data_IF_154689030232
#
_entry.id   IF_154689030232
#
_cell.length_a   1.000
_cell.length_b   1.000
_cell.length_c   1.000
_cell.angle_alpha   90.00
_cell.angle_beta   90.00
_cell.angle_gamma   90.00
#
_symmetry.space_group_name_H-M   'P 1'
#
loop_
_entity.id
_entity.type
_entity.pdbx_description
1 polymer ?
#
# COMPACT_ATOMS: atom_id res chain seq x y z
N UNK A 1 17.06 -3.09 -19.63
CA UNK A 1 17.52 -4.30 -19.13
C UNK A 1 19.10 -4.24 -19.52
N UNK A 2 19.86 -4.80 -20.70
CA UNK A 2 20.62 -4.94 -21.26
C UNK A 2 22.15 -4.15 -20.71
N UNK A 3 21.61 -3.39 -20.04
CA UNK A 3 22.94 -2.07 -19.34
C UNK A 3 23.35 -3.08 -17.96
N UNK A 4 22.18 -3.49 -17.17
CA UNK A 4 22.50 -4.05 -15.95
C UNK A 4 23.06 -5.70 -15.85
N UNK A 5 22.47 -6.38 -17.06
CA UNK A 5 23.37 -7.59 -17.77
C UNK A 5 24.81 -7.30 -17.98
N UNK A 6 25.32 -6.45 -18.52
CA UNK A 6 26.77 -6.00 -18.89
C UNK A 6 27.45 -5.57 -17.54
N UNK A 7 26.66 -4.76 -16.81
CA UNK A 7 27.90 -4.12 -15.62
C UNK A 7 28.40 -4.71 -14.74
N UNK A 8 29.65 -4.96 -14.13
CA UNK A 8 30.34 -5.59 -13.46
C UNK A 8 30.64 -4.85 -12.15
N UNK A 9 30.01 -3.68 -11.63
CA UNK A 9 30.09 -3.05 -10.73
C UNK A 9 28.81 -3.68 -9.36
N UNK A 10 29.41 -3.51 -8.15
CA UNK A 10 28.30 -3.76 -7.22
C UNK A 10 27.11 -2.79 -7.05
N UNK A 11 27.31 -1.86 -7.88
CA UNK A 11 26.01 -0.74 -7.39
C UNK A 11 25.55 -0.47 -9.00
N UNK A 12 24.43 -0.86 -8.92
CA UNK A 12 23.61 0.06 -10.37
C UNK A 12 23.17 1.22 -10.42
N UNK A 13 23.56 2.43 -10.75
CA UNK A 13 23.14 3.85 -11.35
C UNK A 13 22.26 3.54 -12.31
N UNK A 14 21.10 3.50 -12.74
CA UNK A 14 20.54 4.47 -13.90
C UNK A 14 20.30 5.78 -13.46
N UNK A 15 20.37 6.35 -15.26
CA UNK A 15 20.38 8.09 -15.21
C UNK A 15 19.99 8.02 -16.30
N UNK A 16 19.21 9.04 -16.50
CA UNK A 16 18.53 9.69 -18.32
C UNK A 16 19.73 10.37 -18.70
N UNK A 17 20.03 10.73 -20.45
CA UNK A 17 21.10 11.46 -20.68
C UNK A 17 21.21 12.76 -20.71
N UNK A 18 20.41 13.07 -20.27
CA UNK A 18 20.19 14.56 -19.89
C UNK A 18 20.07 15.18 -18.91
N UNK A 19 20.58 14.44 -17.48
CA UNK A 19 21.29 15.05 -15.95
C UNK A 19 22.60 16.02 -16.09
N UNK A 20 22.60 16.57 -15.08
CA UNK A 20 24.07 17.16 -14.77
C UNK A 20 23.95 16.81 -13.25
N UNK A 21 25.13 15.99 -12.48
CA UNK A 21 25.54 15.86 -11.61
C UNK A 21 26.28 16.66 -10.78
N UNK A 22 25.93 16.75 -9.62
CA UNK A 22 26.70 18.05 -8.81
C UNK A 22 27.93 17.21 -8.16
N UNK A 23 28.92 17.92 -7.49
CA UNK A 23 30.09 17.57 -7.40
C UNK A 23 29.19 16.94 -5.60
N UNK A 24 29.95 15.26 -5.78
CA UNK A 24 29.36 14.84 -4.18
C UNK A 24 28.63 14.09 -4.40
N UNK A 25 27.79 13.99 -5.88
CA UNK A 25 26.60 13.43 -5.49
C UNK A 25 26.33 11.68 -5.54
N UNK A 26 27.51 11.05 -5.70
CA UNK A 26 27.68 9.78 -5.80
C UNK A 26 27.44 9.03 -4.56
N UNK A 27 28.51 9.75 -3.72
CA UNK A 27 29.26 8.90 -2.30
C UNK A 27 28.22 8.90 -1.29
N UNK A 28 27.16 9.70 -1.29
CA UNK A 28 26.26 9.56 0.10
C UNK A 28 25.01 8.18 -0.91
N UNK A 29 25.24 8.44 -1.94
CA UNK A 29 24.64 6.83 -2.72
C UNK A 29 24.62 6.04 -2.36
N UNK A 30 26.53 5.79 -2.68
CA UNK A 30 27.05 4.85 -2.36
C UNK A 30 27.12 4.23 -0.79
N UNK A 31 27.41 5.29 -0.19
CA UNK A 31 27.59 5.16 1.42
C UNK A 31 26.34 4.48 2.00
N UNK A 32 25.30 5.06 1.49
CA UNK A 32 23.80 4.63 2.05
C UNK A 32 23.01 2.99 1.65
N UNK A 33 23.49 3.00 0.28
CA UNK A 33 23.56 1.25 -0.31
C UNK A 33 24.38 0.60 0.97
N UNK A 34 25.58 0.47 1.20
CA UNK A 34 26.68 0.05 1.54
C UNK A 34 26.22 -0.47 3.24
N UNK A 35 25.29 0.70 3.58
CA UNK A 35 24.84 0.25 4.59
C UNK A 35 23.57 -0.59 5.07
N UNK A 36 23.24 -0.78 4.13
CA UNK A 36 21.92 -1.86 3.96
C UNK A 36 21.11 -1.82 2.00
N UNK A 37 21.72 -2.91 1.49
CA UNK A 37 21.89 -3.27 0.36
C UNK A 37 20.42 -3.53 -0.34
N UNK A 38 19.41 -3.61 0.46
CA UNK A 38 17.80 -3.58 0.24
C UNK A 38 17.29 -2.26 0.09
N UNK A 39 18.65 -1.09 -0.03
CA UNK A 39 17.85 0.25 -0.04
C UNK A 39 17.73 0.58 -2.01
N UNK A 40 16.54 1.23 -2.44
CA UNK A 40 17.03 1.56 -3.91
C UNK A 40 16.91 2.87 -3.54
N UNK A 41 17.93 3.91 -3.61
CA UNK A 41 18.32 5.40 -3.35
C UNK A 41 18.10 6.36 -4.16
N UNK A 42 17.97 7.18 -4.67
CA UNK A 42 17.87 8.59 -5.84
C UNK A 42 18.18 10.00 -4.91
N UNK A 43 18.89 10.74 -5.42
CA UNK A 43 19.44 12.69 -5.67
C UNK A 43 17.76 12.61 -5.05
N UNK A 44 18.41 14.24 -4.74
CA UNK A 44 17.04 14.89 -5.13
C UNK A 44 17.44 15.64 -6.36
N UNK A 45 16.48 15.51 -7.37
CA UNK A 45 16.29 15.67 -8.72
C UNK A 45 16.20 17.44 -8.84
N UNK A 46 17.33 18.45 -8.99
CA UNK A 46 16.64 19.98 -9.24
C UNK A 46 16.70 20.00 -11.25
N UNK A 47 16.20 20.92 -11.59
CA UNK A 47 15.30 21.24 -12.42
C UNK A 47 15.97 22.36 -13.28
N UNK A 48 16.71 21.91 -14.97
CA UNK A 48 17.32 22.40 -15.33
C UNK A 48 16.30 23.31 -16.48
N UNK A 49 16.22 24.21 -16.65
CA UNK A 49 15.21 24.63 -17.53
C UNK A 49 15.99 23.84 -19.13
N UNK A 50 14.78 23.93 -20.23
CA UNK A 50 15.22 23.04 -21.77
C UNK A 50 15.59 24.56 -22.02
N UNK A 51 14.71 25.73 -22.16
CA UNK A 51 14.98 26.66 -22.89
C UNK A 51 16.42 27.19 -23.00
N UNK A 52 16.56 27.78 -21.40
CA UNK A 52 17.59 28.67 -20.71
C UNK A 52 18.86 28.13 -20.45
N UNK A 53 18.53 26.46 -19.88
CA UNK A 53 19.69 25.85 -19.24
C UNK A 53 19.84 26.14 -18.24
N UNK A 54 19.14 26.89 -17.31
CA UNK A 54 19.07 27.46 -16.42
C UNK A 54 19.01 26.34 -15.00
N UNK A 55 19.86 26.20 -14.40
CA UNK A 55 19.70 25.20 -12.90
C UNK A 55 19.13 26.05 -12.15
N UNK A 56 17.64 25.18 -11.69
CA UNK A 56 16.88 25.54 -10.66
C UNK A 56 16.71 24.35 -9.66
N UNK A 57 17.65 24.58 -7.80
CA UNK A 57 17.36 23.81 -6.68
C UNK A 57 16.02 23.84 -6.33
N UNK A 58 15.64 22.51 -5.74
CA UNK A 58 14.41 22.24 -5.49
C UNK A 58 14.78 22.63 -3.92
N UNK A 59 13.98 23.76 -3.42
CA UNK A 59 14.21 24.87 -2.39
C UNK A 59 14.01 23.49 -1.01
N UNK A 60 12.60 22.84 -1.24
CA UNK A 60 11.94 22.03 -0.65
C UNK A 60 12.15 20.55 -0.38
N UNK A 61 12.22 19.78 0.12
CA UNK A 61 12.06 18.20 0.23
C UNK A 61 10.77 17.92 -0.07
N UNK A 62 10.86 17.37 -1.46
CA UNK A 62 9.56 16.58 -1.54
C UNK A 62 9.79 15.04 -1.64
N UNK A 63 8.93 14.32 -1.75
CA UNK A 63 8.92 12.77 -2.36
C UNK A 63 7.99 12.29 -3.43
N UNK A 64 8.34 11.61 -3.94
CA UNK A 64 7.56 10.68 -4.97
C UNK A 64 6.33 9.69 -4.54
N UNK A 65 5.21 10.40 -5.32
CA UNK A 65 4.20 9.52 -4.58
C UNK A 65 3.17 9.24 -5.99
N UNK A 66 1.98 8.71 -5.63
CA UNK A 66 1.40 8.51 -6.72
C UNK A 66 -0.09 8.60 -6.68
N UNK A 67 -0.90 8.37 -7.73
CA UNK A 67 -2.32 8.42 -7.56
C UNK A 67 -3.56 7.06 -7.90
N UNK A 68 -4.36 6.84 -7.81
CA UNK A 68 -5.32 5.87 -8.81
C UNK A 68 -5.16 5.72 -9.62
N UNK A 69 -4.26 6.47 -10.98
CA UNK A 69 -4.58 6.43 -11.97
C UNK A 69 -2.55 5.63 -12.29
N UNK A 70 -2.26 5.57 -11.35
CA UNK A 70 -1.09 5.50 -11.17
C UNK A 70 -0.08 6.32 -12.13
N UNK A 71 -0.36 7.32 -12.17
CA UNK A 71 0.70 8.75 -12.26
C UNK A 71 1.68 9.12 -10.91
N UNK A 72 2.87 9.13 -11.14
CA UNK A 72 3.80 10.00 -10.43
C UNK A 72 3.34 10.82 -10.59
N UNK A 73 3.51 11.61 -9.00
CA UNK A 73 4.16 13.33 -8.94
C UNK A 73 4.59 13.26 -7.66
N UNK A 74 5.03 14.66 -7.69
CA UNK A 74 5.95 15.12 -6.56
C UNK A 74 5.16 15.61 -5.61
N UNK A 75 4.88 15.44 -4.05
CA UNK A 75 4.42 16.19 -3.01
C UNK A 75 5.42 16.58 -1.97
N UNK A 76 4.92 17.97 -0.98
CA UNK A 76 5.86 17.96 0.48
C UNK A 76 5.63 16.85 1.08
N UNK A 77 6.59 17.04 1.88
CA UNK A 77 6.69 15.88 2.85
C UNK A 77 5.44 16.24 3.60
N UNK A 78 5.34 14.77 4.46
CA UNK A 78 3.94 15.01 4.98
C UNK A 78 4.57 15.36 6.53
N UNK A 79 3.85 15.85 7.85
CA UNK A 79 4.04 16.60 9.14
C UNK A 79 5.00 15.22 9.43
N UNK A 80 4.45 14.37 9.57
CA UNK A 80 4.91 12.69 10.43
C UNK A 80 5.97 12.17 9.84
N UNK A 81 6.81 12.51 8.37
CA UNK A 81 7.62 12.67 7.85
C UNK A 81 8.72 13.50 8.60
N UNK A 82 8.27 14.75 8.47
CA UNK A 82 9.20 15.93 9.19
C UNK A 82 9.64 15.97 10.26
N UNK A 83 8.64 15.42 11.41
CA UNK A 83 8.95 15.37 12.76
C UNK A 83 9.94 14.38 12.66
N UNK A 84 9.85 12.95 11.95
CA UNK A 84 11.34 12.20 12.55
C UNK A 84 12.25 12.16 11.98
N UNK A 85 12.69 13.47 10.98
CA UNK A 85 13.58 13.74 10.56
C UNK A 85 15.00 14.53 11.48
N UNK A 86 15.53 13.72 11.83
CA UNK A 86 16.70 14.03 12.62
C UNK A 86 17.42 15.80 12.14
N UNK A 87 17.36 15.72 10.98
CA UNK A 87 18.38 16.74 10.35
C UNK A 87 17.87 16.90 8.90
N UNK A 88 18.03 18.05 8.06
CA UNK A 88 18.15 18.76 6.77
C UNK A 88 18.67 17.76 5.68
N UNK A 89 19.79 16.81 6.36
CA UNK A 89 20.17 16.06 5.68
C UNK A 89 20.14 14.66 5.64
N UNK A 90 18.69 14.09 6.70
CA UNK A 90 18.67 13.02 7.23
C UNK A 90 17.88 12.32 5.47
N UNK A 91 17.97 11.39 5.54
CA UNK A 91 17.18 10.33 4.26
C UNK A 91 15.60 10.61 4.09
N UNK A 92 15.52 10.67 3.30
CA UNK A 92 13.89 10.80 2.83
C UNK A 92 13.02 9.37 2.50
N UNK A 93 11.88 8.87 3.06
CA UNK A 93 11.54 7.94 2.66
C UNK A 93 10.21 7.91 1.35
N UNK A 94 10.29 7.43 0.20
CA UNK A 94 9.38 7.90 -0.87
C UNK A 94 8.61 6.96 -0.72
N UNK A 95 7.56 7.20 -1.51
CA UNK A 95 6.20 6.09 -1.41
C UNK A 95 6.77 5.61 -3.20
N UNK A 96 7.49 6.28 -3.90
CA UNK A 96 7.69 5.95 -5.31
C UNK A 96 8.95 6.71 -5.67
N UNK A 97 9.87 5.60 -6.35
CA UNK A 97 11.41 6.30 -6.49
C UNK A 97 11.00 7.55 -7.93
N UNK A 98 11.78 8.15 -7.95
CA UNK A 98 11.66 9.50 -9.50
C UNK A 98 11.33 8.92 -10.32
N UNK A 99 12.90 7.50 -11.10
CA UNK A 99 12.53 7.18 -12.27
C UNK A 99 13.82 7.70 -12.80
N UNK A 100 14.19 8.98 -12.74
CA UNK A 100 15.11 10.16 -13.63
C UNK A 100 17.04 9.40 -12.99
N UNK A 101 16.98 9.29 -11.71
CA UNK A 101 18.42 8.77 -11.17
C UNK A 101 18.00 7.69 -10.15
N UNK A 102 17.98 6.58 -10.05
CA UNK A 102 17.79 5.33 -9.00
C UNK A 102 19.35 4.26 -8.91
N UNK A 103 19.58 4.46 -7.77
CA UNK A 103 21.05 3.45 -7.45
C UNK A 103 20.13 2.59 -6.33
N UNK A 104 21.19 1.63 -6.78
CA UNK A 104 20.80 0.26 -6.06
C UNK A 104 21.82 -0.64 -6.22
N UNK A 105 22.04 -1.74 -5.26
CA UNK A 105 22.67 -3.32 -5.58
C UNK A 105 22.13 -3.91 -6.46
N UNK A 106 23.28 -4.76 -7.49
CA UNK A 106 23.31 -5.03 -8.69
C UNK A 106 22.55 -6.36 -8.08
N UNK A 107 22.87 -7.16 -6.78
CA UNK A 107 22.62 -8.12 -6.63
C UNK A 107 21.28 -8.20 -6.36
N UNK A 108 20.59 -7.04 -5.37
CA UNK A 108 19.39 -7.03 -4.81
C UNK A 108 18.12 -6.56 -6.36
N UNK A 109 18.92 -5.97 -7.00
CA UNK A 109 17.82 -5.68 -8.20
C UNK A 109 17.64 -7.23 -9.16
N UNK A 110 18.79 -8.10 -9.16
CA UNK A 110 18.78 -9.64 -9.99
C UNK A 110 17.80 -10.33 -8.79
N UNK A 111 17.94 -10.27 -7.63
CA UNK A 111 17.15 -11.03 -6.53
C UNK A 111 15.57 -11.11 -6.60
N UNK A 112 15.38 -9.79 -6.75
CA UNK A 112 13.95 -9.05 -6.80
C UNK A 112 13.49 -9.42 -8.16
N UNK A 113 13.82 -10.06 -8.77
CA UNK A 113 13.47 -10.47 -10.60
C UNK A 113 13.54 -9.07 -11.40
N UNK A 114 14.31 -8.05 -11.07
CA UNK A 114 14.61 -6.95 -12.02
C UNK A 114 13.64 -6.39 -12.39
N UNK A 115 13.59 -5.50 -13.73
CA UNK A 115 12.53 -4.75 -13.94
C UNK A 115 11.28 -6.07 -14.78
N UNK A 116 10.39 -5.87 -14.77
CA UNK A 116 9.65 -6.99 -15.75
C UNK A 116 9.59 -6.85 -17.24
N UNK A 117 10.31 -7.67 -17.73
CA UNK A 117 10.26 -7.69 -19.41
C UNK A 117 9.38 -7.50 -20.38
N UNK A 118 8.10 -7.98 -19.84
CA UNK A 118 7.28 -7.70 -20.60
C UNK A 118 6.44 -6.45 -20.22
N UNK A 119 7.03 -5.59 -19.85
CA UNK A 119 6.88 -3.61 -19.62
C UNK A 119 7.69 -3.26 -20.51
N UNK A 120 7.47 -2.50 -21.51
CA UNK A 120 7.99 -1.43 -22.39
C UNK A 120 8.68 -0.61 -21.45
N UNK A 121 9.81 0.05 -21.47
CA UNK A 121 10.13 0.92 -21.58
C UNK A 121 9.52 2.48 -21.16
N UNK A 122 8.55 2.50 -21.78
CA UNK A 122 7.80 3.77 -21.29
C UNK A 122 6.58 3.79 -20.44
N UNK A 123 6.94 3.98 -19.02
CA UNK A 123 6.16 4.42 -18.26
C UNK A 123 5.75 2.98 -17.41
N UNK A 124 5.84 3.63 -15.98
CA UNK A 124 5.44 3.00 -14.86
C UNK A 124 6.55 1.80 -13.98
N UNK A 125 7.69 1.82 -14.80
CA UNK A 125 8.36 0.90 -14.32
C UNK A 125 9.46 1.30 -12.87
N UNK A 126 9.39 2.74 -12.62
CA UNK A 126 9.51 3.20 -11.39
C UNK A 126 8.29 3.17 -10.27
N UNK A 127 7.57 2.91 -10.80
CA UNK A 127 6.25 2.32 -9.63
C UNK A 127 6.07 0.80 -9.63
N UNK A 128 6.65 -0.19 -10.23
CA UNK A 128 6.81 -1.17 -10.26
C UNK A 128 7.80 -1.53 -9.56
N UNK A 129 8.83 -1.12 -9.41
CA UNK A 129 10.44 -1.31 -9.11
C UNK A 129 9.85 -0.67 -7.42
N UNK A 130 9.16 0.46 -7.18
CA UNK A 130 8.84 0.71 -5.89
C UNK A 130 8.24 0.04 -4.97
N UNK A 131 7.02 -0.39 -5.75
CA UNK A 131 6.11 -1.64 -5.35
C UNK A 131 7.02 -2.85 -4.61
N UNK A 132 7.88 -3.48 -5.81
CA UNK A 132 8.64 -4.55 -5.39
C UNK A 132 9.16 -4.00 -4.31
N UNK A 133 10.83 -3.20 -4.09
CA UNK A 133 11.20 -2.54 -2.87
C UNK A 133 10.89 -2.58 -2.06
N UNK A 134 9.79 -2.10 -1.35
CA UNK A 134 8.52 -2.08 -0.15
C UNK A 134 7.81 -2.88 0.15
N UNK A 135 7.10 -3.48 -0.82
CA UNK A 135 6.73 -5.13 -0.74
C UNK A 135 7.43 -6.39 -0.20
N UNK A 136 8.79 -6.46 -0.53
CA UNK A 136 9.66 -7.37 -0.31
C UNK A 136 10.61 -6.93 0.09
N UNK A 137 10.55 -6.09 1.30
CA UNK A 137 11.50 -6.02 2.42
C UNK A 137 13.02 -4.96 2.14
N UNK A 138 12.90 -4.47 1.56
CA UNK A 138 13.80 -3.00 0.96
C UNK A 138 13.04 -1.55 1.34
N UNK A 139 13.78 -0.66 1.13
CA UNK A 139 12.99 0.70 1.07
C UNK A 139 13.20 1.80 -0.07
N UNK A 140 12.65 2.80 -0.49
CA UNK A 140 12.92 3.66 -1.62
C UNK A 140 13.44 4.79 -0.71
N UNK A 141 14.14 5.29 -1.02
CA UNK A 141 15.01 6.62 -0.10
C UNK A 141 15.51 7.64 -0.95
N UNK A 142 15.06 9.05 -0.66
CA UNK A 142 15.95 10.22 -1.49
C UNK A 142 16.95 10.44 -0.41
N UNK A 143 18.10 10.82 -0.68
CA UNK A 143 19.30 11.65 -0.03
C UNK A 143 19.67 13.18 -0.98
N UNK A 144 19.21 13.88 0.61
CA UNK A 144 19.30 15.06 0.32
C UNK A 144 20.31 15.98 -0.06
N UNK A 145 21.89 15.27 0.43
CA UNK A 145 22.85 15.75 0.46
C UNK A 145 23.56 14.95 -1.34
N UNK A 146 22.93 14.48 -1.68
CA UNK A 146 22.57 14.31 -3.49
C UNK A 146 22.13 14.58 -4.34
N UNK A 147 22.68 15.48 -5.24
CA UNK A 147 21.82 16.15 -5.84
C UNK A 147 22.13 16.47 -7.38
N UNK A 148 21.23 15.87 -8.22
CA UNK A 148 21.37 15.91 -9.71
C UNK A 148 20.30 17.11 -10.21
N UNK A 149 20.56 18.01 -11.48
CA UNK A 149 19.96 18.71 -12.57
C UNK A 149 19.53 17.83 -13.50
N UNK A 150 18.19 17.62 -14.03
CA UNK A 150 17.35 16.76 -15.08
C UNK A 150 16.83 17.91 -15.80
N UNK A 151 17.19 17.98 -17.08
CA UNK A 151 16.06 18.84 -18.00
C UNK A 151 15.01 17.99 -18.50
N UNK A 152 13.76 18.69 -17.91
CA UNK A 152 12.37 18.13 -18.37
C UNK A 152 12.30 18.51 -19.61
N UNK A 153 11.83 17.86 -20.71
CA UNK A 153 12.07 18.28 -22.05
C UNK A 153 10.70 18.94 -22.11
N UNK A 154 10.36 19.97 -23.17
CA UNK A 154 9.01 20.26 -23.87
C UNK A 154 8.10 18.87 -23.07
N UNK A 155 6.84 19.52 -22.79
CA UNK A 155 6.12 18.29 -23.03
C UNK A 155 5.55 17.85 -24.09
N UNK A 156 6.18 17.26 -24.89
CA UNK A 156 5.55 16.46 -25.99
C UNK A 156 4.23 15.67 -26.18
N UNK A 157 3.49 16.00 -26.90
CA UNK A 157 2.53 15.00 -26.74
C UNK A 157 2.62 13.39 -26.89
N UNK A 158 2.88 12.45 -26.08
CA UNK A 158 3.32 11.10 -26.60
C UNK A 158 2.90 10.58 -27.33
N UNK A 159 3.33 10.06 -28.06
CA UNK A 159 2.50 9.13 -29.67
C UNK A 159 1.53 8.13 -28.81
N UNK A 160 0.31 8.03 -29.58
CA UNK A 160 -0.45 7.24 -29.39
C UNK A 160 -0.22 6.42 -28.95
N UNK A 161 0.95 5.32 -29.48
CA UNK A 161 1.45 3.74 -29.36
C UNK A 161 2.06 4.03 -27.58
N UNK A 162 3.07 5.24 -27.47
CA UNK A 162 3.41 4.91 -26.15
C UNK A 162 2.46 4.97 -25.34
N UNK A 163 1.09 5.90 -25.47
CA UNK A 163 -0.12 5.85 -24.65
C UNK A 163 -0.36 4.45 -24.39
N UNK A 164 -1.01 3.28 -25.22
CA UNK A 164 -1.55 2.07 -25.00
C UNK A 164 -0.19 1.21 -24.31
N UNK A 165 0.79 1.61 -24.47
CA UNK A 165 1.83 0.46 -24.07
C UNK A 165 2.53 1.30 -22.11
N UNK A 166 2.25 2.44 -22.34
CA UNK A 166 2.57 3.22 -20.68
C UNK A 166 0.81 2.09 -20.36
N UNK A 167 -0.29 2.18 -21.09
CA UNK A 167 -1.85 1.38 -20.40
C UNK A 167 -1.34 0.23 -19.69
N UNK A 168 -0.85 -0.19 -21.05
CA UNK A 168 -0.38 -1.70 -20.86
C UNK A 168 0.70 -2.82 -19.24
N UNK A 169 1.10 -1.29 -19.77
CA UNK A 169 2.63 -1.74 -18.11
C UNK A 169 1.38 -1.32 -16.98
N UNK A 170 0.51 -0.17 -16.67
CA UNK A 170 -0.18 0.30 -15.49
C UNK A 170 -1.12 -0.84 -15.14
N UNK A 171 -1.59 -1.67 -16.52
CA UNK A 171 -2.73 -3.08 -16.49
C UNK A 171 -1.86 -4.06 -15.98
N UNK A 172 -0.25 -4.14 -16.05
CA UNK A 172 0.43 -5.29 -15.73
C UNK A 172 0.72 -5.08 -13.83
N UNK A 173 0.86 -3.71 -13.79
CA UNK A 173 1.18 -3.75 -12.12
C UNK A 173 0.21 -3.60 -11.45
N UNK A 174 -1.09 -2.99 -11.56
CA UNK A 174 -1.89 -3.35 -11.03
C UNK A 174 -2.95 -5.28 -11.03
N UNK A 175 -2.48 -5.37 -11.89
CA UNK A 175 -3.08 -7.12 -11.60
C UNK A 175 -1.86 -8.27 -10.82
N UNK A 176 -0.07 -7.43 -11.06
CA UNK A 176 0.91 -8.29 -9.89
C UNK A 176 0.45 -7.10 -8.67
N UNK A 177 0.49 -6.25 -8.48
CA UNK A 177 1.06 -6.16 -7.26
C UNK A 177 -0.34 -4.96 -6.36
N UNK A 178 -1.31 -4.71 -7.11
CA UNK A 178 -2.12 -4.00 -5.80
C UNK A 178 -2.91 -4.64 -5.45
N UNK A 179 -3.16 -6.20 -5.51
CA UNK A 179 -4.41 -7.33 -4.91
C UNK A 179 -5.89 -7.00 -4.93
N UNK A 180 -6.18 -6.43 -4.24
CA UNK A 180 -8.00 -5.84 -4.54
C UNK A 180 -7.86 -4.53 -4.63
N UNK A 181 -6.86 -3.53 -4.46
CA UNK A 181 -6.96 -2.06 -4.78
C UNK A 181 -6.64 -2.28 -6.13
N UNK A 182 -6.63 -3.15 -7.03
CA UNK A 182 -6.75 -3.13 -8.66
C UNK A 182 -8.19 -2.22 -9.15
N UNK A 183 -9.32 -3.12 -8.39
CA UNK A 183 -11.07 -2.38 -8.73
C UNK A 183 -10.77 -1.22 -8.79
N UNK A 184 -9.84 -0.18 -7.60
CA UNK A 184 -10.26 1.16 -7.41
C UNK A 184 -9.07 1.92 -8.67
N UNK A 185 -8.10 1.04 -9.43
CA UNK A 185 -7.44 1.90 -10.20
C UNK A 185 -8.12 1.83 -11.48
N UNK A 186 -8.93 0.60 -11.97
CA UNK A 186 -10.06 0.54 -12.67
C UNK A 186 -10.77 1.31 -12.80
N UNK A 187 -11.56 1.42 -11.98
CA UNK A 187 -12.44 2.62 -12.03
C UNK A 187 -12.04 4.08 -12.16
N UNK A 188 -10.80 4.68 -11.54
CA UNK A 188 -10.17 5.58 -12.39
C UNK A 188 -9.70 5.73 -13.81
N UNK A 189 -9.62 4.35 -14.13
CA UNK A 189 -8.56 4.25 -15.49
C UNK A 189 -9.98 3.35 -16.19
N UNK A 190 -11.22 3.81 -17.02
CA UNK A 190 -12.03 3.06 -17.62
C UNK A 190 -11.49 2.33 -18.87
N UNK A 191 -10.29 3.14 -19.55
CA UNK A 191 -9.61 2.70 -20.34
C UNK A 191 -8.68 1.83 -20.48
N UNK A 192 -7.99 1.52 -19.37
CA UNK A 192 -6.92 -0.01 -18.55
C UNK A 192 -8.31 -1.03 -18.45
N UNK A 193 -9.64 -0.70 -17.98
CA UNK A 193 -10.47 -1.83 -17.93
C UNK A 193 -11.02 -2.32 -18.79
N UNK A 194 -11.25 -1.62 -20.09
CA UNK A 194 -11.22 -1.98 -21.34
C UNK A 194 -10.56 -2.71 -21.83
N UNK A 195 -8.83 -2.26 -21.54
CA UNK A 195 -7.86 -3.18 -22.25
C UNK A 195 -7.70 -4.01 -21.77
N UNK A 196 -7.99 -4.70 -20.56
CA UNK A 196 -7.53 -5.52 -19.58
C UNK A 196 -8.98 -6.51 -19.86
N UNK A 197 -10.05 -6.13 -20.10
CA UNK A 197 -11.07 -6.82 -20.69
C UNK A 197 -10.70 -7.41 -22.18
N UNK A 198 -10.25 -6.79 -22.83
CA UNK A 198 -10.05 -7.41 -24.38
C UNK A 198 -8.92 -8.31 -24.43
N UNK A 199 -7.99 -8.06 -23.76
CA UNK A 199 -6.70 -9.12 -23.36
C UNK A 199 -6.12 -9.11 -21.70
N UNK A 200 -6.58 -10.21 -21.25
CA UNK A 200 -5.97 -10.68 -20.17
C UNK A 200 -4.16 -10.82 -20.10
N UNK A 201 -3.48 -9.60 -18.96
CA UNK A 201 -2.05 -9.93 -19.44
C UNK A 201 -1.80 -11.29 -18.27
N UNK A 202 -0.49 -11.81 -18.74
CA UNK A 202 -0.20 -12.91 -18.33
C UNK A 202 1.19 -12.16 -17.30
N UNK A 203 0.91 -12.22 -15.87
CA UNK A 203 0.97 -11.69 -14.85
C UNK A 203 1.84 -13.17 -13.61
N UNK A 204 2.14 -14.56 -14.67
CA UNK A 204 2.17 -15.52 -13.56
C UNK A 204 3.70 -15.74 -13.37
N UNK A 205 4.72 -15.33 -14.02
CA UNK A 205 6.07 -15.78 -13.42
C UNK A 205 6.20 -13.94 -12.25
N UNK A 206 5.26 -13.12 -11.93
CA UNK A 206 5.74 -11.77 -11.55
C UNK A 206 5.17 -12.41 -10.20
N UNK A 207 3.99 -12.87 -10.29
CA UNK A 207 3.43 -13.41 -8.75
C UNK A 207 3.60 -14.67 -8.49
N UNK A 208 4.67 -15.09 -8.89
CA UNK A 208 5.32 -16.59 -8.46
C UNK A 208 6.19 -15.96 -7.83
N UNK A 209 7.19 -14.72 -8.36
CA UNK A 209 8.29 -14.04 -8.14
C UNK A 209 7.88 -13.61 -6.44
N UNK A 210 6.69 -12.54 -6.26
CA UNK A 210 6.27 -12.16 -4.95
C UNK A 210 6.04 -13.61 -3.93
N UNK A 211 5.61 -14.78 -4.27
CA UNK A 211 5.35 -15.97 -3.30
C UNK A 211 6.46 -16.32 -2.58
N UNK A 212 7.61 -16.27 -3.69
CA UNK A 212 9.26 -16.38 -3.34
C UNK A 212 9.82 -16.01 -2.56
N UNK A 213 9.77 -14.40 -3.01
CA UNK A 213 10.28 -13.45 -1.61
C UNK A 213 9.30 -13.04 -0.62
N UNK A 214 8.13 -13.75 -0.08
CA UNK A 214 7.48 -13.20 0.75
C UNK A 214 7.20 -11.94 1.09
N UNK A 215 6.76 -11.53 -0.20
CA UNK A 215 6.21 -10.09 -0.03
C UNK A 215 5.05 -9.69 0.76
N UNK A 216 4.93 -8.93 1.09
CA UNK A 216 3.88 -8.07 1.93
C UNK A 216 2.65 -7.54 0.80
N UNK A 217 1.56 -7.33 0.88
CA UNK A 217 0.39 -6.93 0.76
C UNK A 217 0.06 -5.70 0.12
N UNK A 218 -0.22 -5.29 -0.66
CA UNK A 218 -0.51 -3.80 -1.12
C UNK A 218 -1.07 -3.10 -0.25
N UNK A 219 -2.30 -3.37 0.66
CA UNK A 219 -2.99 -3.34 2.16
C UNK A 219 -1.25 -2.42 2.79
N UNK A 220 -0.58 -3.62 3.09
CA UNK A 220 0.31 -3.16 3.82
C UNK A 220 1.61 -1.51 3.60
N UNK A 221 1.20 -1.65 2.67
CA UNK A 221 1.90 -0.19 1.54
C UNK A 221 1.28 0.60 1.74
N UNK A 222 0.21 0.76 1.99
CA UNK A 222 -1.22 1.66 1.78
C UNK A 222 -0.95 2.07 3.35
N UNK A 223 -1.35 1.30 4.55
CA UNK A 223 -0.57 1.28 5.61
C UNK A 223 0.51 1.83 6.28
N UNK A 224 1.29 1.56 5.87
CA UNK A 224 3.04 1.81 6.16
C UNK A 224 3.25 3.02 5.65
N UNK A 225 3.12 2.77 4.15
CA UNK A 225 4.29 3.72 3.34
C UNK A 225 3.53 5.10 3.19
N UNK A 226 2.69 4.60 2.30
CA UNK A 226 1.37 6.07 1.85
C UNK A 226 -0.03 5.92 2.67
N UNK A 227 -0.05 6.33 3.49
CA UNK A 227 -1.36 6.00 4.25
C UNK A 227 -2.59 6.86 3.45
N UNK A 228 -2.32 8.11 2.76
CA UNK A 228 -2.52 9.54 2.48
C UNK A 228 -3.59 9.21 1.28
N UNK A 229 -2.83 7.72 0.13
CA UNK A 229 -3.34 7.18 -0.84
C UNK A 229 -5.05 6.34 -0.89
N UNK A 230 -5.48 5.98 0.49
CA UNK A 230 -5.71 5.09 0.99
C UNK A 230 -7.79 5.57 0.69
N UNK A 231 -8.05 4.63 -0.80
CA UNK A 231 -9.77 5.49 -0.80
C UNK A 231 -10.04 5.22 0.04
N UNK A 232 -11.01 6.54 0.27
CA UNK A 232 -11.85 7.22 0.88
C UNK A 232 -13.39 6.66 0.93
N UNK A 233 -13.42 6.30 -0.41
CA UNK A 233 -14.99 5.98 -0.98
C UNK A 233 -15.72 4.86 -1.45
N UNK A 234 -14.74 3.53 -1.17
CA UNK A 234 -15.59 2.37 -2.01
C UNK A 234 -15.40 1.56 -1.39
N UNK A 235 -16.48 1.17 0.07
CA UNK A 235 -17.08 0.26 0.49
C UNK A 235 -18.38 0.22 0.85
N UNK A 236 -19.06 -1.00 0.31
CA UNK A 236 -20.77 -0.98 0.69
C UNK A 236 -20.10 -0.57 2.21
N UNK A 237 -21.44 0.30 2.83
CA UNK A 237 -21.37 0.77 4.25
C UNK A 237 -22.26 -0.90 4.91
N UNK A 238 -20.76 -1.61 5.41
CA UNK A 238 -21.53 -3.07 5.84
C UNK A 238 -21.81 -2.30 7.23
N UNK A 239 -23.39 -2.31 7.42
CA UNK A 239 -23.89 -1.95 8.45
C UNK A 239 -24.78 -3.08 9.65
N UNK A 240 -25.09 -2.74 11.00
CA UNK A 240 -26.06 -3.91 11.47
C UNK A 240 -25.53 -4.80 12.31
N UNK A 241 -25.97 -6.01 12.50
CA UNK A 241 -25.34 -7.27 13.18
C UNK A 241 -24.21 -8.30 12.38
N UNK A 242 -23.04 -8.33 13.08
CA UNK A 242 -22.11 -9.44 12.37
C UNK A 242 -22.49 -10.57 12.81
N UNK A 243 -22.73 -11.66 11.80
CA UNK A 243 -23.06 -13.53 12.25
C UNK A 243 -22.21 -13.20 11.87
N UNK A 244 -21.68 -14.37 12.77
CA UNK A 244 -21.30 -15.79 12.30
C UNK A 244 -22.08 -16.77 11.52
N UNK A 245 -21.67 -17.40 10.15
CA UNK A 245 -22.98 -17.78 9.46
C UNK A 245 -22.74 -19.56 9.85
N UNK A 246 -21.41 -19.70 9.94
CA UNK A 246 -21.37 -21.42 10.91
C UNK A 246 -22.39 -21.48 12.06
N UNK A 247 -22.08 -20.46 12.84
CA UNK A 247 -22.68 -21.10 14.65
C UNK A 247 -23.83 -20.14 14.65
N UNK A 248 -24.23 -19.28 13.64
CA UNK A 248 -25.60 -18.88 14.03
C UNK A 248 -25.43 -17.99 14.99
N UNK A 249 -24.37 -17.36 15.59
CA UNK A 249 -24.52 -16.28 16.18
C UNK A 249 -24.09 -15.04 15.98
N UNK A 250 -24.13 -13.73 16.72
CA UNK A 250 -23.79 -12.28 16.44
C UNK A 250 -22.82 -11.74 17.39
N UNK A 251 -21.89 -10.61 17.10
CA UNK A 251 -20.99 -10.38 17.89
C UNK A 251 -21.19 -9.54 18.56
N UNK A 252 -21.04 -9.39 19.82
CA UNK A 252 -21.67 -8.63 20.67
C UNK A 252 -20.70 -8.60 22.22
N UNK A 253 -20.84 -6.79 22.68
CA UNK A 253 -20.07 -6.90 24.51
C UNK A 253 -21.11 -7.00 25.27
N UNK A 254 -21.00 -8.06 26.00
CA UNK A 254 -22.53 -7.73 26.90
C UNK A 254 -21.84 -7.17 28.11
N UNK A 255 -21.49 -6.06 28.47
CA UNK A 255 -21.48 -5.19 29.99
C UNK A 255 -22.69 -4.26 30.39
N UNK A 256 -22.98 -4.39 31.60
CA UNK A 256 -23.55 -3.23 31.98
C UNK A 256 -22.90 -2.14 32.43
N UNK A 257 -22.27 -1.12 31.57
CA UNK A 257 -21.57 0.28 32.07
C UNK A 257 -20.57 0.16 30.67
N UNK A 258 -19.69 0.88 31.23
CA UNK A 258 -18.34 1.20 30.13
C UNK A 258 -18.29 -0.09 28.97
N UNK A 259 -18.26 -0.12 27.95
CA UNK A 259 -17.68 -1.10 27.00
C UNK A 259 -16.24 -1.31 26.74
N UNK A 260 -15.73 -0.15 27.27
CA UNK A 260 -14.04 -0.32 26.72
C UNK A 260 -13.50 -1.69 27.96
N UNK A 261 -12.42 -1.58 26.35
CA UNK A 261 -11.78 -3.07 27.00
C UNK A 261 -12.39 -4.09 27.19
N UNK A 262 -13.84 -4.23 26.59
CA UNK A 262 -14.74 -5.83 26.48
C UNK A 262 -13.95 -6.34 25.64
N UNK A 263 -13.94 -7.87 26.02
CA UNK A 263 -14.26 -8.82 24.97
C UNK A 263 -15.35 -9.05 24.14
N UNK A 264 -15.07 -9.05 22.86
CA UNK A 264 -15.99 -9.53 21.84
C UNK A 264 -16.27 -10.80 22.07
N UNK A 265 -17.40 -10.83 22.04
CA UNK A 265 -17.92 -12.59 22.23
C UNK A 265 -19.63 -13.01 21.54
N UNK A 266 -19.56 -14.40 21.05
CA UNK A 266 -20.86 -14.36 20.44
C UNK A 266 -22.32 -14.26 21.56
N UNK A 267 -22.84 -13.74 20.91
CA UNK A 267 -24.41 -13.45 21.42
C UNK A 267 -25.47 -13.89 20.59
N UNK A 268 -26.64 -14.27 21.09
CA UNK A 268 -28.16 -14.86 20.27
C UNK A 268 -27.94 -12.97 19.68
N UNK A 269 -28.25 -13.05 18.05
CA UNK A 269 -28.58 -11.93 17.40
C UNK A 269 -30.30 -11.19 17.59
N UNK A 270 -30.24 -10.13 18.13
CA UNK A 270 -31.54 -9.82 18.82
C UNK A 270 -31.44 -8.21 18.26
N UNK A 271 -32.94 -7.79 17.29
CA UNK A 271 -33.00 -6.61 16.50
C UNK A 271 -32.94 -5.69 17.61
N UNK A 272 -33.39 -5.40 18.63
CA UNK A 272 -33.71 -4.46 19.83
C UNK A 272 -32.27 -4.31 20.83
N UNK A 273 -31.14 -4.41 20.19
CA UNK A 273 -30.26 -4.06 20.54
C UNK A 273 -29.29 -2.89 20.17
N UNK A 274 -28.97 -1.92 20.26
CA UNK A 274 -28.34 -0.95 20.04
C UNK A 274 -26.62 -1.24 19.53
N UNK A 275 -26.39 -1.95 21.02
CA UNK A 275 -25.01 -2.45 20.98
C UNK A 275 -24.67 -3.76 20.41
N UNK A 276 -25.82 -3.86 19.41
CA UNK A 276 -25.27 -5.57 18.14
C UNK A 276 -25.28 -4.48 17.20
N UNK A 277 -25.41 -3.18 16.62
CA UNK A 277 -24.81 -2.21 15.85
C UNK A 277 -23.40 -2.25 15.50
N UNK A 278 -22.82 -2.83 14.64
CA UNK A 278 -21.69 -2.92 14.08
C UNK A 278 -21.69 -1.83 12.40
N UNK A 279 -20.29 -1.60 12.43
CA UNK A 279 -20.16 -0.45 11.06
C UNK A 279 -18.85 -0.30 10.50
N UNK A 280 -18.81 -1.33 9.12
CA UNK A 280 -17.55 -1.39 9.03
C UNK A 280 -16.98 -0.15 8.22
N UNK A 281 -16.35 0.40 8.47
CA UNK A 281 -16.10 2.17 7.82
C UNK A 281 -14.65 1.65 6.58
N UNK A 282 -14.98 2.67 5.92
CA UNK A 282 -14.01 3.16 4.78
C UNK A 282 -12.57 2.91 4.81
N UNK A 283 -12.38 2.75 6.00
CA UNK A 283 -10.95 2.60 6.81
C UNK A 283 -10.14 1.35 7.69
N UNK A 284 -11.32 0.50 7.14
CA UNK A 284 -11.43 -1.03 7.37
C UNK A 284 -11.86 -1.15 9.32
N UNK A 285 -12.30 -0.10 9.90
CA UNK A 285 -12.55 -0.06 11.01
C UNK A 285 -13.42 -1.06 11.02
N UNK A 286 -13.69 -2.01 12.02
CA UNK A 286 -15.03 -2.30 12.81
C UNK A 286 -15.73 -1.30 14.11
N UNK A 287 -16.36 -0.41 14.03
CA UNK A 287 -17.13 0.14 14.85
C UNK A 287 -18.33 -0.30 15.26
N UNK A 288 -18.12 -0.38 17.00
CA UNK A 288 -19.24 -0.90 18.21
C UNK A 288 -20.30 0.20 18.62
N UNK A 289 -21.29 0.02 18.33
CA UNK A 289 -22.58 0.90 18.65
C UNK A 289 -22.76 2.03 17.56
N UNK A 290 -24.14 2.69 17.75
CA UNK A 290 -23.99 3.89 17.18
C UNK A 290 -23.92 5.60 17.49
N UNK A 291 -23.69 5.52 19.00
CA UNK A 291 -22.97 6.64 19.47
C UNK A 291 -22.10 6.62 20.21
N UNK A 292 -21.07 5.19 20.53
CA UNK A 292 -20.00 4.92 20.98
C UNK A 292 -18.46 4.96 20.23
N UNK A 293 -17.61 6.20 20.05
CA UNK A 293 -16.35 5.97 19.38
C UNK A 293 -15.55 4.76 19.74
N UNK A 294 -16.31 4.02 19.70
CA UNK A 294 -15.37 2.37 20.05
C UNK A 294 -15.17 1.74 18.70
N UNK A 295 -14.13 1.23 18.29
CA UNK A 295 -13.49 0.03 17.18
C UNK A 295 -13.28 -1.18 18.14
N UNK A 296 -13.24 -2.30 17.14
CA UNK A 296 -12.66 -3.79 17.55
C UNK A 296 -10.86 -3.37 17.23
N UNK A 297 -10.41 -3.74 18.40
CA UNK A 297 -9.06 -4.21 18.62
C UNK A 297 -8.56 -5.35 18.77
N UNK A 298 -6.84 -5.38 18.89
CA UNK A 298 -6.42 -7.09 18.71
C UNK A 298 -5.83 -6.74 20.29
N UNK A 299 -6.22 -7.55 21.25
CA UNK A 299 -5.03 -7.80 22.59
C UNK A 299 -5.12 -8.79 22.94
N UNK A 300 -3.84 -9.41 22.91
CA UNK A 300 -2.81 -10.60 22.90
C UNK A 300 -3.46 -11.87 22.48
N UNK A 301 -4.10 -11.73 20.89
CA UNK A 301 -4.56 -12.37 19.96
C UNK A 301 -6.23 -12.36 20.27
N UNK A 302 -7.28 -11.80 21.10
CA UNK A 302 -8.57 -11.62 22.01
C UNK A 302 -9.25 -10.14 21.44
N UNK A 303 -10.09 -10.46 20.28
CA UNK A 303 -10.58 -9.25 20.12
C UNK A 303 -11.62 -8.62 20.98
N UNK A 304 -11.29 -7.26 21.54
CA UNK A 304 -11.51 -5.86 22.52
C UNK A 304 -11.82 -4.92 21.52
N UNK A 305 -13.03 -4.35 22.56
CA UNK A 305 -13.52 -2.95 22.38
C UNK A 305 -12.54 -1.65 22.50
N UNK A 306 -11.91 -1.09 22.24
CA UNK A 306 -11.19 0.30 22.18
C UNK A 306 -11.37 1.33 21.51
N UNK A 307 -11.43 2.62 21.95
CA UNK A 307 -11.39 3.61 21.77
C UNK A 307 -10.56 3.71 19.94
N UNK A 308 -11.57 4.00 18.89
CA UNK A 308 -11.33 4.09 17.64
C UNK A 308 -10.18 4.91 17.93
N UNK A 309 -8.62 4.84 17.10
CA UNK A 309 -7.09 4.94 17.02
C UNK A 309 -7.30 6.11 15.88
N UNK A 310 -7.57 7.46 15.88
CA UNK A 310 -7.34 8.80 15.02
C UNK A 310 -6.03 8.96 14.47
N UNK A 311 -5.27 8.58 15.04
CA UNK A 311 -4.01 8.92 14.84
C UNK A 311 -2.56 7.99 15.36
N UNK A 312 -1.56 7.28 14.94
CA UNK A 312 -0.08 6.96 15.22
C UNK A 312 -0.14 5.67 14.60
N UNK A 313 0.81 4.97 15.73
CA UNK A 313 0.82 3.08 14.83
C UNK A 313 0.01 2.42 15.53
N UNK A 314 -0.56 2.80 16.35
CA UNK A 314 -1.96 1.25 17.15
C UNK A 314 -2.87 1.66 15.92
N UNK A 315 -3.16 2.63 15.16
CA UNK A 315 -3.61 2.64 13.87
C UNK A 315 -4.45 1.03 13.32
N UNK A 316 -3.26 0.59 12.91
CA UNK A 316 -2.94 -0.67 12.39
C UNK A 316 -3.52 -1.96 13.11
N UNK A 317 -3.74 -1.51 14.97
CA UNK A 317 -4.13 -3.06 15.39
C UNK A 317 -5.83 -2.98 15.42
N UNK A 318 -6.80 -1.93 14.68
CA UNK A 318 -8.23 -1.50 14.34
C UNK A 318 -8.39 -1.88 13.11
N UNK A 319 -7.06 -2.77 12.19
CA UNK A 319 -7.86 -2.69 10.78
C UNK A 319 -7.95 -3.96 10.52
N UNK A 320 -9.17 -4.44 9.71
CA UNK A 320 -9.65 -5.28 9.15
C UNK A 320 -10.54 -5.39 7.92
N UNK A 321 -9.88 -6.22 6.95
CA UNK A 321 -9.92 -6.93 5.63
C UNK A 321 -11.47 -8.04 5.99
N UNK A 322 -12.47 -7.08 5.30
CA UNK A 322 -13.93 -8.13 5.26
C UNK A 322 -13.78 -8.65 3.89
N UNK A 323 -13.45 -9.80 3.37
CA UNK A 323 -13.31 -10.42 2.12
C UNK A 323 -14.44 -10.90 1.35
N UNK A 324 -14.95 -11.22 0.54
CA UNK A 324 -16.36 -11.37 -0.57
C UNK A 324 -16.52 -12.74 0.28
N UNK A 325 -15.44 -13.79 0.24
CA UNK A 325 -15.83 -15.12 0.57
C UNK A 325 -16.78 -15.30 2.20
N UNK A 326 -16.33 -14.49 2.90
CA UNK A 326 -17.22 -13.83 4.28
C UNK A 326 -15.99 -14.12 5.36
N UNK A 327 -14.84 -14.02 4.95
CA UNK A 327 -13.50 -14.15 5.67
C UNK A 327 -13.25 -12.62 6.20
N UNK A 328 -12.77 -12.71 7.50
CA UNK A 328 -12.56 -11.20 8.06
C UNK A 328 -11.07 -11.29 8.36
N UNK A 329 -10.04 -10.96 7.85
CA UNK A 329 -8.68 -10.42 8.14
C UNK A 329 -8.30 -9.65 8.68
N UNK A 330 -7.87 -9.61 9.98
CA UNK A 330 -6.78 -8.66 11.02
C UNK A 330 -5.37 -8.37 10.06
N UNK A 331 -5.45 -7.35 9.51
CA UNK A 331 -4.47 -6.97 8.48
C UNK A 331 -3.04 -6.56 8.83
N UNK A 332 -2.62 -6.18 9.96
CA UNK A 332 -2.12 -6.04 10.83
C UNK A 332 -0.89 -7.72 10.99
N UNK A 333 -1.91 -8.74 11.85
CA UNK A 333 -1.06 -9.80 11.87
C UNK A 333 -1.63 -10.76 10.51
N UNK A 334 -2.39 -11.01 9.54
CA UNK A 334 -3.05 -11.76 8.74
C UNK A 334 -3.24 -12.66 8.79
N UNK A 335 -4.15 -12.76 10.33
CA UNK A 335 -4.80 -13.83 10.96
C UNK A 335 -6.56 -13.49 10.55
N UNK A 336 -7.15 -14.28 10.77
CA UNK A 336 -8.45 -14.66 10.29
C UNK A 336 -9.24 -14.29 11.86
N UNK A 337 -10.17 -13.29 12.12
CA UNK A 337 -11.43 -13.52 12.84
C UNK A 337 -11.93 -15.00 12.94
N UNK A 338 -11.68 -15.69 14.57
CA UNK A 338 -12.53 -16.87 14.47
C UNK A 338 -13.90 -16.53 15.98
N UNK A 339 -14.96 -16.85 16.03
CA UNK A 339 -15.18 -17.70 17.30
C UNK A 339 -14.87 -18.69 17.60
N UNK A 340 -14.18 -18.62 18.60
CA UNK A 340 -13.60 -19.80 19.82
C UNK A 340 -14.67 -19.86 20.67
N UNK A 341 -15.36 -21.32 20.26
CA UNK A 341 -16.06 -21.87 21.69
C UNK A 341 -15.13 -22.70 22.40
N UNK A 342 -14.91 -22.06 24.05
CA UNK A 342 -14.86 -23.07 24.76
C UNK A 342 -16.21 -23.33 26.01
N UNK A 343 -15.80 -24.21 27.04
CA UNK A 343 -17.02 -24.61 27.59
C UNK A 343 -17.55 -23.16 28.59
N UNK A 344 -17.04 -22.26 28.97
CA UNK A 344 -17.97 -20.86 29.45
C UNK A 344 -17.77 -20.25 29.16
N UNK A 345 -16.76 -20.06 27.22
CA UNK A 345 -16.40 -18.66 26.63
C UNK A 345 -16.91 -18.67 24.92
N UNK A 346 -17.69 -17.96 24.24
CA UNK A 346 -17.92 -17.74 22.97
C UNK A 346 -16.97 -16.34 22.45
N UNK A 347 -15.62 -16.25 22.99
CA UNK A 347 -15.06 -14.91 22.66
C UNK A 347 -14.19 -15.20 21.02
N UNK A 348 -13.55 -14.00 20.82
CA UNK A 348 -13.73 -13.84 19.01
C UNK A 348 -11.90 -13.29 19.36
N UNK A 349 -11.06 -14.25 18.68
CA UNK A 349 -9.86 -14.54 18.52
C UNK A 349 -9.65 -14.73 17.33
N UNK A 350 -7.97 -14.31 17.15
CA UNK A 350 -7.19 -13.95 16.05
C UNK A 350 -6.57 -15.91 16.17
N UNK A 351 -7.25 -16.49 14.49
CA UNK A 351 -6.55 -17.58 14.12
C UNK A 351 -5.95 -17.98 12.94
N UNK A 352 -5.16 -19.22 12.71
CA UNK A 352 -4.81 -19.29 11.53
C UNK A 352 -5.76 -19.61 10.23
N UNK A 353 -5.83 -18.54 8.92
CA UNK A 353 -6.79 -18.42 8.63
C UNK A 353 -6.80 -19.98 7.26
N UNK A 354 -8.27 -20.75 7.48
CA UNK A 354 -8.39 -21.99 7.11
C UNK A 354 -9.85 -21.97 6.93
N UNK A 355 -11.04 -20.80 7.02
CA UNK A 355 -11.90 -21.17 6.16
C UNK A 355 -13.04 -21.64 7.01
N UNK A 356 -13.18 -22.37 8.25
CA UNK A 356 -13.75 -23.21 9.29
C UNK A 356 -15.36 -22.00 9.28
N UNK A 357 -16.33 -22.76 9.49
CA UNK A 357 -17.13 -22.06 9.58
C UNK A 357 -17.26 -21.21 10.93
N UNK A 358 -16.32 -21.61 11.37
CA UNK A 358 -16.26 -20.44 12.66
C UNK A 358 -15.82 -19.29 12.37
N UNK A 359 -15.16 -19.11 10.64
CA UNK A 359 -14.63 -17.82 10.60
C UNK A 359 -15.08 -17.29 9.38
N UNK A 360 -16.45 -17.36 8.70
CA UNK A 360 -17.31 -16.91 8.00
C UNK A 360 -18.06 -16.04 8.77
N UNK A 361 -17.95 -14.90 8.12
CA UNK A 361 -18.97 -13.53 8.74
C UNK A 361 -20.02 -13.10 7.40
N UNK A 362 -20.87 -12.24 8.37
CA UNK A 362 -21.81 -11.88 7.15
C UNK A 362 -22.49 -10.62 7.80
N UNK A 363 -22.69 -9.70 7.07
CA UNK A 363 -23.51 -8.13 8.08
C UNK A 363 -25.05 -8.41 7.11
N UNK A 364 -25.39 -8.09 8.40
CA UNK A 364 -26.89 -8.37 7.78
C UNK A 364 -27.32 -7.08 7.13
N UNK A 365 -26.96 -6.03 7.28
CA UNK A 365 -27.38 -4.75 6.26
C UNK A 365 -26.06 -4.73 5.45
N UNK A 366 -26.04 -4.83 4.14
CA UNK A 366 -25.47 -4.32 2.98
C UNK A 366 -25.64 -3.24 1.89
N UNK A 367 -25.54 -2.06 2.55
CA UNK A 367 -25.96 -0.92 1.70
C UNK A 367 -25.42 -0.96 0.70
N UNK A 368 -25.22 -1.63 -1.10
CA UNK A 368 -24.83 -1.42 -1.93
C UNK A 368 -24.83 -0.19 -2.47
N UNK A 369 -23.99 0.84 -2.67
CA UNK A 369 -23.59 2.38 -3.40
C UNK A 369 -24.06 1.85 -4.88
N UNK A 370 -25.31 1.58 -4.66
CA UNK A 370 -25.61 1.91 -6.14
C UNK A 370 -26.20 4.02 -6.40
N UNK A 371 -25.57 4.21 -7.41
CA UNK A 371 -25.89 5.52 -8.31
C UNK A 371 -26.35 6.47 -7.44
N UNK A 372 -25.76 7.83 -7.69
CA UNK A 372 -25.97 9.48 -8.46
C UNK A 372 -25.34 9.56 -9.74
#
# INVERSE_FOLDING_TARGET
>A
MLGAARATGDVLVFMDAHCECHPGWLEPLLSRIAGDRSRVVSPVIDVIDWKTSQYHPAKEPQHGVLDWKLEFHWEPLPEREKKVRQSSISPIRSPVAPGEVVAMDRHYFQNTGAYDPLMSLQGGENLELSFKAWLCGGSIEILPCSRVGHLYPRQDTRAPLDQEATLQNKVRIAETWLGSFKETFYRHSPEAFALRKAVKPDCTERLQLQRRLGCRTFHWFLANIYPELYPSEQRPRFSGKLHNTGLGFCADCQVEGDSLGCPVRLAPCRDSREQQHLELTSRKEIHFGSSQHLCFDVQREQVILQNCTEQGPAIHQQLWDFQDNGVIVHILSGKCLEAVVQQDSKDLYLCPCDGKASQLWRFDQVHTVDER
#
